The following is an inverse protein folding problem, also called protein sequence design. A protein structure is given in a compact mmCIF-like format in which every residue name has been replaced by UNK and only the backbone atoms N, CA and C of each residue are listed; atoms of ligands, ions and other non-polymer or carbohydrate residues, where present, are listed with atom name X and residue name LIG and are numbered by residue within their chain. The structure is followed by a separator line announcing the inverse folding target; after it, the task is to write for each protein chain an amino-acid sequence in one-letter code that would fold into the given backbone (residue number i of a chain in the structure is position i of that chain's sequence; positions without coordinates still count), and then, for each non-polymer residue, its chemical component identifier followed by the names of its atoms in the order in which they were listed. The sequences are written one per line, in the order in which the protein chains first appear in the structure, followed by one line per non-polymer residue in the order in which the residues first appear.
data_IF_365836885737
#
_entry.id   IF_365836885737
#
_cell.length_a   1.000
_cell.length_b   1.000
_cell.length_c   1.000
_cell.angle_alpha   90.00
_cell.angle_beta   90.00
_cell.angle_gamma   90.00
#
_symmetry.space_group_name_H-M   'P 1'
#
loop_
_entity.id
_entity.type
_entity.pdbx_description
1 polymer ?
#
# COMPACT_ATOMS: atom_id res chain seq x y z
N UNK A 1 14.94 48.34 -34.24
CA UNK A 1 14.69 48.19 -33.17
C UNK A 1 13.40 48.29 -33.54
N UNK A 2 12.45 47.14 -34.09
CA UNK A 2 11.25 46.94 -34.17
C UNK A 2 10.98 45.56 -34.12
N UNK A 3 11.25 44.47 -33.57
CA UNK A 3 10.79 43.10 -34.13
C UNK A 3 10.61 42.88 -32.14
N UNK A 4 10.87 43.10 -31.03
CA UNK A 4 10.79 42.57 -29.68
C UNK A 4 9.42 43.10 -29.46
N UNK A 5 8.69 44.15 -29.67
CA UNK A 5 7.91 44.91 -28.86
C UNK A 5 6.50 44.19 -29.60
N UNK A 6 6.36 43.47 -30.44
CA UNK A 6 4.89 42.51 -30.54
C UNK A 6 5.00 41.56 -30.17
N UNK A 7 5.78 40.70 -29.76
CA UNK A 7 5.71 39.00 -29.56
C UNK A 7 5.68 39.02 -28.03
N UNK A 8 6.15 39.76 -26.95
CA UNK A 8 6.18 39.35 -25.72
C UNK A 8 4.78 39.66 -24.59
N UNK A 9 4.15 40.68 -24.81
CA UNK A 9 2.89 41.22 -24.50
C UNK A 9 1.84 40.23 -25.01
N UNK A 10 2.12 39.43 -25.89
CA UNK A 10 0.34 38.87 -26.65
C UNK A 10 1.00 36.85 -26.10
N UNK A 11 2.31 36.71 -26.02
CA UNK A 11 2.84 35.44 -25.04
C UNK A 11 2.61 35.37 -23.20
N UNK A 12 2.52 36.50 -22.60
CA UNK A 12 2.78 37.10 -21.25
C UNK A 12 1.37 35.96 -20.55
N UNK A 13 0.64 36.29 -20.77
CA UNK A 13 -0.81 35.60 -20.50
C UNK A 13 -0.78 34.35 -20.19
N UNK A 14 -0.55 33.65 -21.50
CA UNK A 14 -0.10 32.16 -21.66
C UNK A 14 0.69 31.53 -21.01
N UNK A 15 1.98 32.36 -21.10
CA UNK A 15 2.91 31.67 -20.17
C UNK A 15 2.73 31.49 -18.62
N UNK A 16 1.89 32.57 -18.22
CA UNK A 16 1.32 32.62 -16.91
C UNK A 16 0.61 31.86 -16.61
N UNK A 17 -0.63 31.16 -17.54
CA UNK A 17 -1.19 30.19 -17.49
C UNK A 17 -0.54 28.75 -17.73
N UNK A 18 0.64 28.61 -18.30
CA UNK A 18 1.26 27.10 -18.89
C UNK A 18 2.11 27.26 -17.14
N UNK A 19 2.86 28.32 -16.71
CA UNK A 19 3.57 28.00 -15.22
C UNK A 19 2.89 27.95 -14.18
N UNK A 20 1.37 28.28 -13.94
CA UNK A 20 0.33 27.57 -13.35
C UNK A 20 0.15 26.44 -12.89
N UNK A 21 -0.40 25.86 -14.52
CA UNK A 21 -0.54 24.13 -14.97
C UNK A 21 0.60 23.77 -15.04
N UNK A 22 1.69 23.54 -15.27
CA UNK A 22 3.13 22.89 -14.76
C UNK A 22 3.02 23.01 -13.19
N UNK A 23 3.08 23.93 -12.48
CA UNK A 23 2.96 23.57 -10.98
C UNK A 23 2.45 22.89 -10.64
N UNK A 24 0.88 23.04 -11.37
CA UNK A 24 -0.30 22.10 -10.32
C UNK A 24 0.17 20.64 -10.84
N UNK A 25 1.12 20.21 -11.92
CA UNK A 25 0.92 18.91 -12.16
C UNK A 25 2.75 18.11 -12.13
N UNK A 26 3.34 19.36 -11.60
CA UNK A 26 4.94 19.07 -11.20
C UNK A 26 4.94 17.91 -10.33
N UNK A 27 4.18 17.50 -9.72
CA UNK A 27 4.04 16.13 -8.63
C UNK A 27 4.19 15.06 -9.54
N UNK A 28 3.50 15.09 -10.63
CA UNK A 28 3.22 13.38 -11.49
C UNK A 28 4.02 13.01 -11.50
N UNK A 29 5.41 13.65 -12.51
CA UNK A 29 6.50 12.26 -13.11
C UNK A 29 7.33 11.69 -12.05
N UNK A 30 7.37 12.29 -10.40
CA UNK A 30 7.90 11.63 -9.36
C UNK A 30 6.87 10.45 -8.71
N UNK A 31 6.13 10.82 -8.44
CA UNK A 31 4.95 10.13 -8.47
C UNK A 31 4.40 8.73 -8.91
N UNK A 32 4.69 8.84 -10.36
CA UNK A 32 4.36 7.92 -11.42
C UNK A 32 5.69 6.95 -11.24
N UNK A 33 7.29 7.67 -10.98
CA UNK A 33 8.13 6.79 -11.22
C UNK A 33 8.49 5.98 -9.86
N UNK A 34 7.73 6.43 -8.75
CA UNK A 34 7.80 5.45 -7.11
C UNK A 34 6.23 4.45 -7.27
N UNK A 35 5.64 5.03 -8.03
CA UNK A 35 4.41 4.01 -7.89
C UNK A 35 4.62 2.76 -8.57
N UNK A 36 5.10 3.12 -9.83
CA UNK A 36 5.83 2.05 -10.70
C UNK A 36 6.71 1.30 -10.00
N UNK A 37 7.28 1.47 -9.11
CA UNK A 37 8.65 1.15 -8.05
C UNK A 37 7.50 0.04 -7.16
N UNK A 38 6.88 0.74 -6.51
CA UNK A 38 5.91 0.15 -5.82
C UNK A 38 5.37 -1.16 -6.35
N UNK A 39 4.38 -0.92 -7.48
CA UNK A 39 3.65 -1.86 -7.79
C UNK A 39 4.49 -3.37 -8.26
N UNK A 40 5.71 -2.81 -9.36
CA UNK A 40 6.54 -3.80 -9.05
C UNK A 40 6.93 -4.47 -8.15
N UNK A 41 7.46 -4.17 -6.34
CA UNK A 41 7.57 -4.66 -5.41
C UNK A 41 6.44 -5.84 -5.20
N UNK A 42 5.47 -4.93 -5.15
CA UNK A 42 4.32 -5.44 -4.81
C UNK A 42 3.44 -7.11 -5.28
N UNK A 43 4.20 -6.77 -6.98
CA UNK A 43 3.72 -8.04 -7.53
C UNK A 43 5.10 -9.11 -7.71
N UNK A 44 5.97 -8.75 -7.11
CA UNK A 44 7.03 -9.46 -6.38
C UNK A 44 6.85 -10.53 -5.62
N UNK A 45 6.37 -9.64 -4.28
CA UNK A 45 5.65 -10.46 -3.36
C UNK A 45 4.46 -11.25 -3.98
N UNK A 46 3.49 -10.57 -4.35
CA UNK A 46 2.45 -11.56 -4.65
C UNK A 46 3.05 -12.90 -5.45
N UNK A 47 3.54 -12.57 -6.55
CA UNK A 47 4.10 -13.61 -6.56
C UNK A 47 4.79 -14.72 -5.97
N UNK A 48 6.11 -14.43 -4.96
CA UNK A 48 6.53 -15.48 -3.39
C UNK A 48 5.41 -15.69 -2.80
N UNK A 49 4.28 -15.14 -2.38
CA UNK A 49 2.93 -15.47 -1.28
C UNK A 49 2.15 -16.63 -2.46
N UNK A 50 2.16 -16.21 -3.49
CA UNK A 50 1.08 -17.41 -4.23
C UNK A 50 2.08 -18.57 -4.73
N UNK A 51 3.38 -18.66 -4.74
CA UNK A 51 3.93 -19.76 -4.77
C UNK A 51 3.95 -20.65 -3.25
N UNK A 52 3.85 -20.03 -2.19
CA UNK A 52 3.70 -20.19 -0.61
C UNK A 52 2.25 -21.32 -0.40
N UNK A 53 1.97 -20.49 -0.98
CA UNK A 53 0.16 -20.55 -1.07
C UNK A 53 -0.58 -22.00 -1.94
N UNK A 54 0.15 -22.39 -2.51
CA UNK A 54 0.22 -23.37 -3.42
C UNK A 54 0.75 -24.59 -2.91
N UNK A 55 2.24 -24.14 -2.46
CA UNK A 55 3.03 -25.19 -1.53
C UNK A 55 2.18 -25.28 -0.41
N UNK A 56 1.12 -24.87 -0.31
CA UNK A 56 0.55 -25.35 1.43
C UNK A 56 -0.61 -25.96 0.91
N UNK A 57 -1.21 -25.39 0.21
CA UNK A 57 -2.21 -26.27 -0.37
C UNK A 57 -2.48 -27.50 -1.08
N UNK A 58 -1.46 -27.54 -1.45
CA UNK A 58 -0.69 -29.11 -2.24
C UNK A 58 -0.11 -29.84 -1.11
N UNK A 59 0.10 -29.61 0.14
CA UNK A 59 0.23 -30.27 1.36
C UNK A 59 -1.22 -30.94 2.35
N UNK A 60 -2.04 -29.52 2.10
CA UNK A 60 -3.36 -30.11 2.89
C UNK A 60 -3.84 -30.94 1.90
N UNK A 61 -3.92 -31.14 0.83
CA UNK A 61 -4.44 -32.08 -0.05
C UNK A 61 -3.89 -33.32 -0.12
N UNK A 62 -2.70 -33.38 0.51
CA UNK A 62 -1.70 -34.45 0.42
C UNK A 62 -2.18 -35.12 1.58
N UNK A 63 -2.13 -34.69 2.86
CA UNK A 63 -2.85 -34.60 3.96
C UNK A 63 -4.04 -35.12 4.06
N UNK A 64 -5.02 -34.88 3.44
CA UNK A 64 -6.45 -35.35 3.06
C UNK A 64 -6.51 -36.34 2.54
N UNK A 65 -5.86 -36.90 1.62
CA UNK A 65 -5.82 -37.96 0.46
C UNK A 65 -5.57 -38.87 1.36
N UNK A 66 -4.16 -38.59 2.05
CA UNK A 66 -3.79 -39.98 3.10
C UNK A 66 -4.89 -40.02 3.99
N UNK A 67 -5.80 -39.47 4.36
CA UNK A 67 -6.55 -39.93 5.35
C UNK A 67 -7.65 -40.58 4.76
N UNK A 68 -8.34 -40.51 3.60
CA UNK A 68 -8.86 -41.37 2.89
C UNK A 68 -8.75 -42.76 2.59
N UNK A 69 -7.41 -42.91 2.33
CA UNK A 69 -6.54 -44.02 2.37
C UNK A 69 -6.28 -45.03 3.15
N UNK A 70 -6.41 -44.61 4.53
CA UNK A 70 -5.46 -44.94 5.67
C UNK A 70 -6.26 -46.03 6.90
N UNK A 71 -5.44 -47.22 7.05
CA UNK A 71 -6.39 -48.61 7.49
C UNK A 71 -6.92 -47.92 9.03
N UNK A 72 -7.82 -48.52 9.61
CA UNK A 72 -8.96 -48.42 10.72
C UNK A 72 -8.81 -48.91 11.89
N UNK A 73 -7.09 -49.57 12.11
CA UNK A 73 -7.12 -50.24 13.34
C UNK A 73 -6.55 -49.57 14.83
N UNK A 74 -5.95 -48.66 14.74
CA UNK A 74 -4.73 -47.93 15.65
C UNK A 74 -5.32 -46.23 16.03
N UNK A 75 -6.72 -46.11 15.98
CA UNK A 75 -6.32 -44.70 15.27
C UNK A 75 -7.37 -43.04 16.11
N UNK A 76 -7.71 -43.84 17.06
CA UNK A 76 -7.89 -42.69 18.12
C UNK A 76 -7.39 -41.39 18.67
N UNK A 77 -5.94 -41.52 18.94
CA UNK A 77 -5.13 -40.89 19.64
C UNK A 77 -4.32 -40.44 18.34
N UNK A 78 -4.34 -41.15 17.41
CA UNK A 78 -3.49 -40.63 15.87
C UNK A 78 -4.64 -39.41 14.84
N UNK A 79 -5.89 -40.09 14.86
CA UNK A 79 -6.50 -39.01 14.73
C UNK A 79 -7.00 -37.49 15.24
N UNK A 80 -6.99 -37.43 16.33
CA UNK A 80 -6.90 -36.55 17.07
C UNK A 80 -6.09 -35.08 16.77
N UNK A 81 -4.53 -36.10 16.54
CA UNK A 81 -3.36 -35.20 16.26
C UNK A 81 -3.20 -34.93 15.08
N UNK A 82 -3.82 -36.26 13.88
CA UNK A 82 -3.56 -35.30 12.92
C UNK A 82 -4.50 -34.34 12.54
N UNK A 83 -6.27 -34.22 13.21
CA UNK A 83 -7.42 -33.52 12.95
C UNK A 83 -6.98 -31.87 13.55
N UNK A 84 -6.04 -32.21 14.52
CA UNK A 84 -5.33 -30.99 14.72
C UNK A 84 -4.44 -30.09 13.76
N UNK A 85 -3.76 -30.81 13.52
CA UNK A 85 -2.35 -30.61 12.22
C UNK A 85 -3.15 -30.57 10.94
N UNK A 86 -4.58 -30.55 10.74
CA UNK A 86 -4.62 -30.50 9.55
C UNK A 86 -6.02 -28.98 9.49
N UNK A 87 -6.88 -28.93 10.78
CA UNK A 87 -7.48 -27.54 11.11
C UNK A 87 -6.19 -26.53 11.07
N UNK A 88 -5.38 -26.55 11.88
CA UNK A 88 -3.59 -26.00 11.77
C UNK A 88 -3.50 -25.29 10.41
N UNK A 89 -3.46 -26.35 9.03
CA UNK A 89 -3.39 -26.29 7.61
C UNK A 89 -4.29 -25.36 7.30
N UNK A 90 -5.36 -25.81 7.76
CA UNK A 90 -6.58 -25.08 6.61
C UNK A 90 -6.70 -23.47 6.94
N UNK A 91 -6.16 -23.39 8.47
CA UNK A 91 -6.33 -22.11 8.83
C UNK A 91 -5.40 -21.32 8.29
N UNK A 92 -4.07 -21.93 8.07
CA UNK A 92 -2.79 -21.38 7.39
C UNK A 92 -3.43 -20.68 6.33
N UNK A 93 -4.11 -22.11 5.06
CA UNK A 93 -4.38 -21.68 3.93
C UNK A 93 -5.48 -20.57 3.80
N UNK A 94 -6.17 -20.40 4.32
CA UNK A 94 -7.22 -19.05 4.52
C UNK A 94 -6.61 -18.13 5.00
N UNK A 95 -5.55 -17.86 5.70
CA UNK A 95 -4.70 -16.78 6.44
C UNK A 95 -4.34 -16.14 4.90
N UNK A 96 -3.43 -17.07 4.41
CA UNK A 96 -2.55 -16.85 3.00
C UNK A 96 -3.45 -16.69 1.54
N UNK A 97 -4.52 -17.15 1.67
CA UNK A 97 -5.60 -16.95 0.45
C UNK A 97 -5.79 -15.30 1.03
N UNK A 98 -6.19 -14.53 2.17
CA UNK A 98 -6.73 -13.65 2.18
C UNK A 98 -4.96 -12.61 2.30
N UNK A 99 -4.44 -12.95 2.15
CA UNK A 99 -2.77 -12.27 2.00
C UNK A 99 -2.69 -11.98 0.62
N UNK A 100 -2.54 -13.22 -0.15
CA UNK A 100 -2.95 -12.85 -1.55
C UNK A 100 -4.10 -12.18 -2.18
N UNK A 101 -5.40 -12.33 -1.75
CA UNK A 101 -6.20 -11.69 -2.19
C UNK A 101 -5.95 -9.68 -2.16
N UNK A 102 -5.71 -9.93 -0.80
CA UNK A 102 -5.40 -8.11 -0.48
C UNK A 102 -4.14 -7.54 -1.29
N UNK A 103 -2.93 -8.87 -1.71
CA UNK A 103 -1.88 -7.71 -2.61
C UNK A 103 -2.57 -7.92 -3.90
N UNK A 104 -3.28 -8.65 -4.56
CA UNK A 104 -4.18 -8.73 -5.73
C UNK A 104 -5.05 -7.21 -5.37
N UNK A 105 -5.51 -6.78 -4.67
CA UNK A 105 -6.15 -5.54 -4.46
C UNK A 105 -5.62 -4.13 -4.37
N UNK A 106 -4.31 -4.26 -3.68
CA UNK A 106 -3.47 -3.34 -3.61
C UNK A 106 -2.51 -2.67 -5.28
N UNK A 107 -2.37 -3.98 -5.62
CA UNK A 107 -1.59 -3.94 -7.11
C UNK A 107 -2.97 -3.30 -8.12
N UNK A 108 -4.05 -3.46 -8.01
CA UNK A 108 -5.45 -3.23 -9.44
C UNK A 108 -5.51 -1.43 -8.25
N UNK A 109 -5.51 -1.27 -7.56
CA UNK A 109 -5.86 -0.02 -7.26
C UNK A 109 -4.63 1.13 -7.34
N UNK A 110 -3.08 0.42 -7.57
CA UNK A 110 -1.70 1.20 -7.62
C UNK A 110 -2.36 0.91 -9.50
N UNK A 111 -2.31 0.39 -9.96
CA UNK A 111 -2.78 0.25 -11.41
C UNK A 111 -3.49 1.38 -11.94
N UNK A 112 -5.07 1.71 -11.06
CA UNK A 112 -6.04 2.49 -11.81
C UNK A 112 -4.92 4.04 -11.12
N UNK A 113 -4.14 4.17 -9.88
CA UNK A 113 -4.04 5.66 -9.94
C UNK A 113 -2.98 5.81 -10.93
N UNK A 114 -1.66 4.62 -11.24
CA UNK A 114 -1.15 4.99 -12.70
C UNK A 114 -1.48 5.72 -13.93
N UNK A 115 -2.24 4.84 -14.27
CA UNK A 115 -3.60 5.04 -14.92
C UNK A 115 -3.63 6.34 -15.15
N UNK A 116 -4.54 7.01 -14.56
CA UNK A 116 -4.51 8.59 -14.10
C UNK A 116 -3.42 9.44 -13.90
N UNK A 117 -2.43 9.11 -13.61
CA UNK A 117 -1.19 9.62 -13.38
C UNK A 117 -0.64 9.50 -14.90
N UNK A 118 -1.14 8.71 -15.32
CA UNK A 118 -0.04 8.93 -17.22
C UNK A 118 -0.45 10.07 -17.59
N UNK A 119 -1.90 10.47 -17.37
CA UNK A 119 -3.43 11.43 -18.73
C UNK A 119 -2.22 12.33 -18.29
N UNK A 120 -2.37 12.81 -16.73
CA UNK A 120 -1.37 13.74 -16.57
C UNK A 120 0.28 13.99 -16.56
N UNK A 121 1.16 13.46 -16.87
CA UNK A 121 2.16 13.04 -16.87
C UNK A 121 1.94 13.73 -18.80
N UNK A 122 1.23 13.15 -20.00
CA UNK A 122 1.31 13.58 -21.19
C UNK A 122 1.16 15.05 -21.16
N UNK A 123 -0.04 15.69 -20.31
CA UNK A 123 -0.62 16.99 -20.29
C UNK A 123 0.66 17.81 -19.96
N UNK A 124 1.36 17.49 -18.87
CA UNK A 124 2.64 18.17 -18.02
C UNK A 124 3.71 18.25 -18.90
N UNK A 125 4.16 16.91 -19.93
CA UNK A 125 5.27 17.22 -21.04
C UNK A 125 4.64 17.55 -22.04
N UNK A 126 3.83 18.15 -22.33
CA UNK A 126 2.95 18.89 -23.65
C UNK A 126 3.73 20.31 -23.31
N UNK A 127 3.19 20.74 -22.02
CA UNK A 127 2.89 22.28 -21.34
C UNK A 127 4.39 22.21 -21.24
N UNK A 128 5.03 21.75 -20.66
CA UNK A 128 6.74 21.95 -20.77
C UNK A 128 7.13 21.80 -21.94
N UNK A 129 6.93 20.93 -22.87
CA UNK A 129 7.54 21.25 -24.50
C UNK A 129 6.71 22.61 -24.81
N UNK A 130 5.71 23.21 -24.58
CA UNK A 130 5.12 24.17 -25.31
C UNK A 130 6.13 25.43 -24.95
N UNK A 131 6.20 25.75 -23.16
CA UNK A 131 6.91 26.39 -22.72
C UNK A 131 8.53 26.16 -23.13
N UNK A 132 8.90 25.28 -23.28
CA UNK A 132 10.28 25.26 -23.83
C UNK A 132 10.71 25.66 -25.79
N UNK A 133 9.49 25.80 -26.13
CA UNK A 133 9.57 25.90 -27.74
C UNK A 133 8.90 27.83 -27.53
N UNK A 134 8.25 28.39 -26.79
CA UNK A 134 7.54 29.49 -26.51
C UNK A 134 9.59 29.88 -26.06
N UNK A 135 10.24 29.55 -25.03
CA UNK A 135 11.63 30.50 -25.15
C UNK A 135 12.21 29.99 -26.48
N UNK A 136 12.90 29.17 -26.62
CA UNK A 136 13.48 28.68 -27.74
C UNK A 136 12.90 29.94 -29.04
N UNK A 137 11.96 29.78 -29.13
CA UNK A 137 10.77 31.00 -30.36
C UNK A 137 11.39 32.66 -29.96
N UNK A 138 12.26 32.72 -28.55
CA UNK A 138 12.56 33.93 -28.18
C UNK A 138 13.40 34.08 -27.66
N UNK A 139 14.12 33.10 -27.72
CA UNK A 139 15.36 33.55 -26.66
C UNK A 139 17.01 32.93 -27.94
N UNK A 140 15.88 31.82 -29.33
CA UNK A 140 17.44 31.69 -30.32
C UNK A 140 17.82 32.56 -31.32
N UNK A 141 18.57 33.03 -30.54
CA UNK A 141 19.77 34.05 -31.40
C UNK A 141 20.89 33.66 -30.50
N UNK A 142 22.52 33.84 -31.42
CA UNK A 142 23.44 34.00 -31.04
C UNK A 142 23.63 35.41 -30.13
N UNK A 143 23.74 34.50 -28.97
CA UNK A 143 24.04 35.21 -27.57
C UNK A 143 25.41 35.59 -27.61
N UNK A 144 25.91 36.45 -28.45
CA UNK A 144 27.82 36.83 -28.76
C UNK A 144 27.81 38.07 -27.69
N UNK A 145 26.89 38.72 -26.95
CA UNK A 145 27.37 39.75 -26.28
C UNK A 145 26.72 39.58 -24.58
N UNK A 146 26.36 39.21 -23.92
CA UNK A 146 25.64 39.31 -22.93
C UNK A 146 26.10 37.98 -21.33
N UNK A 147 27.05 38.03 -20.84
CA UNK A 147 27.59 37.49 -19.69
C UNK A 147 26.75 37.46 -18.67
N UNK A 148 26.08 38.50 -18.75
CA UNK A 148 24.34 38.48 -17.53
C UNK A 148 23.38 37.30 -17.76
N UNK A 149 23.77 37.07 -18.86
CA UNK A 149 22.06 36.16 -19.10
C UNK A 149 22.84 34.63 -19.04
N UNK A 150 24.04 33.77 -18.86
CA UNK A 150 24.91 32.91 -18.61
C UNK A 150 24.48 32.71 -16.91
N UNK A 151 25.03 34.17 -15.87
CA UNK A 151 24.16 33.43 -14.62
C UNK A 151 22.69 33.71 -14.27
N UNK A 152 22.32 34.23 -14.62
CA UNK A 152 21.00 33.62 -14.92
C UNK A 152 20.65 32.04 -14.97
N UNK A 153 20.66 31.65 -16.26
CA UNK A 153 20.23 30.30 -16.76
C UNK A 153 20.76 29.55 -15.76
N UNK A 154 22.31 29.34 -15.16
CA UNK A 154 22.89 29.15 -14.32
C UNK A 154 22.00 29.05 -12.90
N UNK A 155 21.59 30.17 -12.49
CA UNK A 155 20.49 30.67 -11.65
C UNK A 155 19.39 29.56 -11.70
N UNK A 156 18.61 29.99 -12.70
CA UNK A 156 17.70 29.02 -13.15
C UNK A 156 17.59 27.46 -12.91
N UNK A 157 18.99 27.13 -13.32
CA UNK A 157 19.08 25.92 -13.59
C UNK A 157 18.92 25.49 -12.26
N UNK A 158 19.85 26.10 -11.01
CA UNK A 158 20.01 25.86 -9.71
C UNK A 158 18.80 25.39 -9.09
N UNK A 159 17.94 26.50 -9.42
CA UNK A 159 16.76 26.89 -8.60
C UNK A 159 15.60 25.48 -9.71
N UNK A 160 15.63 25.14 -10.60
CA UNK A 160 14.97 24.10 -11.00
C UNK A 160 15.22 22.92 -10.25
N UNK A 161 16.65 22.11 -10.25
CA UNK A 161 16.93 21.51 -9.61
C UNK A 161 16.80 21.07 -7.92
N UNK A 162 16.80 22.56 -7.43
CA UNK A 162 16.17 22.67 -6.05
C UNK A 162 14.24 22.48 -6.37
N UNK A 163 13.70 22.95 -6.88
CA UNK A 163 12.56 22.40 -6.96
C UNK A 163 12.36 21.18 -7.07
N UNK A 164 12.93 20.24 -8.06
CA UNK A 164 12.82 18.98 -8.57
C UNK A 164 12.83 17.88 -7.22
N UNK A 165 13.81 18.43 -6.52
CA UNK A 165 14.34 17.86 -5.26
C UNK A 165 13.30 18.18 -3.89
N UNK A 166 12.95 19.06 -4.01
CA UNK A 166 11.75 19.21 -2.96
C UNK A 166 10.18 18.92 -3.11
N UNK A 167 9.98 18.86 -4.41
CA UNK A 167 8.79 17.82 -4.84
C UNK A 167 9.11 16.44 -4.62
N UNK A 168 10.15 15.70 -4.73
CA UNK A 168 10.49 14.25 -4.73
C UNK A 168 10.04 14.25 -3.27
N UNK A 169 10.74 15.05 -2.23
CA UNK A 169 10.66 14.91 -0.95
C UNK A 169 9.06 14.89 -0.49
N UNK A 170 8.38 16.20 -1.10
CA UNK A 170 6.96 16.68 -0.34
C UNK A 170 5.79 15.14 -0.88
N UNK A 171 6.26 14.51 -2.21
CA UNK A 171 5.64 13.47 -2.08
C UNK A 171 5.42 12.42 -2.02
N UNK A 172 7.16 12.23 -1.41
CA UNK A 172 7.63 10.82 -0.28
C UNK A 172 6.78 10.77 0.67
N UNK A 173 7.18 12.20 1.74
CA UNK A 173 6.43 12.59 2.45
C UNK A 173 4.47 12.25 2.52
N UNK A 174 3.72 12.94 1.62
CA UNK A 174 2.75 12.73 1.34
C UNK A 174 2.41 11.29 1.45
N UNK A 175 3.09 10.21 0.95
CA UNK A 175 2.23 9.03 0.62
C UNK A 175 2.92 8.12 1.73
N UNK A 176 3.82 8.26 2.62
CA UNK A 176 3.91 8.49 3.69
C UNK A 176 2.97 8.94 4.56
N UNK A 177 2.51 10.09 5.00
CA UNK A 177 1.03 9.87 5.42
C UNK A 177 -0.36 9.35 5.13
N UNK A 178 -0.27 9.38 3.83
CA UNK A 178 -1.20 8.69 3.19
C UNK A 178 -1.26 7.18 4.01
N UNK A 179 -0.06 6.56 4.29
CA UNK A 179 0.00 5.03 4.37
C UNK A 179 -0.17 5.04 5.85
N UNK A 180 0.62 5.35 6.27
CA UNK A 180 0.06 6.14 7.72
C UNK A 180 -1.23 6.33 8.55
N UNK A 181 -2.19 7.04 7.66
CA UNK A 181 -3.51 6.85 7.91
C UNK A 181 -4.33 5.87 7.47
N UNK A 182 -3.94 5.26 6.61
CA UNK A 182 -4.86 4.17 6.41
C UNK A 182 -4.23 2.96 7.43
N UNK A 183 -3.01 3.02 7.78
CA UNK A 183 -3.01 2.14 9.20
C UNK A 183 -3.53 2.24 10.25
N UNK A 184 -3.54 3.76 10.64
CA UNK A 184 -4.59 3.57 11.79
C UNK A 184 -5.97 3.64 11.93
N UNK A 185 -6.74 3.64 10.54
CA UNK A 185 -7.99 3.31 10.58
C UNK A 185 -7.89 1.66 10.67
N UNK A 186 -6.83 0.93 10.32
CA UNK A 186 -6.72 -0.09 10.31
C UNK A 186 -6.84 -0.67 11.57
N UNK A 187 -6.01 -0.16 12.43
CA UNK A 187 -6.07 -0.10 13.96
C UNK A 187 -6.93 0.39 14.97
N UNK A 188 -7.91 1.37 14.17
CA UNK A 188 -9.45 1.34 14.80
C UNK A 188 -10.12 0.53 15.04
N UNK A 189 -10.44 0.10 13.32
CA UNK A 189 -10.98 -1.04 13.58
C UNK A 189 -11.07 -2.23 14.32
N UNK A 190 -9.49 -2.53 14.05
CA UNK A 190 -9.12 -3.90 14.58
C UNK A 190 -9.43 -3.37 16.52
N UNK A 191 -9.05 -1.97 17.17
CA UNK A 191 -9.06 -1.71 18.58
C UNK A 191 -11.60 -1.93 18.47
N UNK A 192 -12.04 -1.97 17.47
CA UNK A 192 -13.20 -1.90 17.79
C UNK A 192 -13.84 -3.25 17.58
N UNK A 193 -13.17 -4.22 16.94
CA UNK A 193 -13.21 -5.70 16.75
C UNK A 193 -13.25 -6.51 18.17
N UNK A 194 -11.79 -5.78 18.74
CA UNK A 194 -11.27 -6.42 19.88
C UNK A 194 -12.24 -6.07 20.84
N UNK A 195 -13.07 -4.82 21.19
CA UNK A 195 -14.52 -4.42 22.01
C UNK A 195 -15.32 -5.26 22.10
N UNK A 196 -15.66 -5.44 20.67
CA UNK A 196 -16.82 -6.51 20.30
C UNK A 196 -16.68 -8.17 21.09
N UNK A 197 -15.22 -8.28 20.84
CA UNK A 197 -14.36 -9.65 21.52
C UNK A 197 -14.79 -9.65 22.94
N UNK A 198 -14.25 -8.59 23.86
CA UNK A 198 -14.62 -8.60 25.46
C UNK A 198 -15.78 -8.66 25.44
N UNK A 199 -16.65 -7.77 25.17
CA UNK A 199 -18.49 -7.71 25.15
C UNK A 199 -18.86 -9.31 25.10
N UNK A 200 -18.50 -9.80 23.87
CA UNK A 200 -19.27 -11.13 23.90
C UNK A 200 -18.45 -11.91 24.57
N UNK A 201 -17.20 -12.31 24.68
CA UNK A 201 -16.50 -12.90 26.03
C UNK A 201 -17.50 -12.67 27.92
N UNK A 202 -17.72 -11.14 28.02
CA UNK A 202 -18.65 -11.19 29.11
C UNK A 202 -19.71 -11.86 29.22
N UNK A 203 -20.53 -12.15 27.99
CA UNK A 203 -21.72 -12.66 27.51
C UNK A 203 -21.53 -14.33 27.78
N UNK A 204 -20.37 -14.91 27.50
CA UNK A 204 -20.30 -15.96 27.66
C UNK A 204 -20.09 -16.28 29.09
N UNK A 205 -19.19 -15.63 30.28
CA UNK A 205 -18.58 -15.51 31.46
C UNK A 205 -20.39 -15.42 32.11
N UNK A 206 -21.26 -14.68 32.12
CA UNK A 206 -22.31 -14.25 32.47
C UNK A 206 -23.60 -15.09 32.78
N UNK A 207 -23.62 -16.09 31.00
CA UNK A 207 -24.49 -16.99 30.33
C UNK A 207 -23.98 -17.91 30.71
N UNK A 208 -23.07 -18.61 31.64
CA UNK A 208 -22.48 -19.83 32.34
C UNK A 208 -23.56 -21.01 33.00
N UNK A 209 -24.42 -21.82 32.50
CA UNK A 209 -24.14 -22.71 31.79
C UNK A 209 -24.72 -22.59 30.67
N UNK A 210 -25.54 -21.40 30.10
CA UNK A 210 -26.16 -21.38 29.01
C UNK A 210 -25.54 -20.54 27.80
N UNK A 211 -24.43 -20.41 27.79
CA UNK A 211 -23.50 -19.65 26.63
C UNK A 211 -23.55 -20.62 25.29
N UNK A 212 -24.19 -20.30 24.73
CA UNK A 212 -24.28 -21.08 23.17
C UNK A 212 -23.35 -21.22 22.55
N UNK A 213 -23.14 -22.02 21.66
CA UNK A 213 -21.70 -22.50 20.74
C UNK A 213 -21.94 -21.07 19.69
N UNK A 214 -22.76 -20.71 19.70
CA UNK A 214 -23.27 -19.07 18.86
C UNK A 214 -22.10 -18.02 19.10
N UNK A 215 -22.16 -17.77 20.46
CA UNK A 215 -21.56 -17.00 21.75
C UNK A 215 -20.02 -16.82 21.36
N UNK A 216 -19.75 -18.26 21.76
CA UNK A 216 -18.14 -18.48 21.71
C UNK A 216 -17.54 -18.79 20.09
N UNK A 217 -18.36 -18.66 19.18
CA UNK A 217 -18.20 -18.65 17.65
C UNK A 217 -17.62 -17.40 17.23
N UNK A 218 -18.85 -16.36 17.77
CA UNK A 218 -18.88 -14.80 17.55
C UNK A 218 -17.49 -14.21 18.38
N UNK A 219 -17.24 -14.61 19.34
CA UNK A 219 -15.52 -14.30 19.96
C UNK A 219 -14.63 -14.39 19.16
N UNK A 220 -14.66 -15.26 18.64
CA UNK A 220 -13.78 -15.90 17.69
C UNK A 220 -13.38 -15.60 16.47
N UNK A 221 -15.25 -14.95 16.10
CA UNK A 221 -14.80 -14.09 14.78
C UNK A 221 -14.24 -12.79 14.91
N UNK A 222 -14.73 -11.85 16.28
CA UNK A 222 -14.13 -11.01 16.36
C UNK A 222 -12.76 -10.67 16.30
N UNK A 223 -12.21 -11.67 17.23
CA UNK A 223 -10.58 -12.01 17.58
C UNK A 223 -10.14 -11.76 16.17
N UNK A 224 -10.48 -12.93 15.12
CA UNK A 224 -9.75 -12.86 13.84
C UNK A 224 -9.86 -11.99 12.87
N UNK A 225 -10.89 -10.95 13.10
CA UNK A 225 -11.70 -9.97 12.31
C UNK A 225 -10.02 -8.97 13.24
N UNK A 226 -9.50 -8.56 14.53
CA UNK A 226 -8.87 -8.07 14.75
C UNK A 226 -7.64 -8.01 14.68
N UNK A 227 -7.35 -9.61 14.28
CA UNK A 227 -6.05 -10.11 14.34
C UNK A 227 -5.41 -9.83 12.88
N UNK A 228 -6.45 -9.62 11.58
CA UNK A 228 -6.20 -9.76 9.99
C UNK A 228 -6.23 -7.85 10.27
N UNK A 229 -6.93 -6.92 11.03
CA UNK A 229 -6.75 -5.56 10.90
C UNK A 229 -5.46 -5.64 11.42
N UNK A 230 -5.18 -5.75 12.23
CA UNK A 230 -3.89 -5.53 13.10
C UNK A 230 -2.99 -5.99 11.82
N UNK A 231 -2.74 -7.21 11.24
CA UNK A 231 -1.54 -7.61 10.09
C UNK A 231 -1.86 -6.48 8.88
N UNK A 232 -3.01 -6.40 8.90
CA UNK A 232 -2.82 -4.94 7.78
C UNK A 232 -2.08 -3.87 7.79
N UNK A 233 -2.14 -3.39 8.65
CA UNK A 233 -1.64 -2.08 9.65
C UNK A 233 0.00 -2.18 9.75
N UNK A 234 0.14 -3.75 10.26
CA UNK A 234 1.69 -4.01 10.11
C UNK A 234 1.91 -3.89 8.65
N UNK A 235 1.93 -4.30 7.72
CA UNK A 235 2.14 -4.28 6.54
C UNK A 235 1.89 -2.63 5.75
N UNK A 236 1.03 -1.79 5.86
CA UNK A 236 0.81 -0.75 5.87
C UNK A 236 1.79 0.82 6.78
N UNK A 237 2.75 -0.04 7.65
CA UNK A 237 3.93 0.56 8.49
C UNK A 237 4.47 0.76 7.93
N UNK A 238 5.32 -0.97 7.27
CA UNK A 238 6.55 -2.19 6.79
C UNK A 238 6.65 -0.91 5.44
N UNK A 239 5.57 -0.74 4.71
CA UNK A 239 5.31 0.00 3.87
C UNK A 239 6.09 1.81 3.32
N UNK A 240 5.60 1.93 4.83
CA UNK A 240 5.75 3.90 4.54
C UNK A 240 7.21 3.81 5.52
N UNK A 241 7.81 2.60 5.90
CA UNK A 241 9.20 2.73 7.00
C UNK A 241 9.76 2.45 5.90
N UNK A 242 9.76 1.70 4.46
CA UNK A 242 10.57 1.57 3.14
C UNK A 242 10.88 2.63 2.80
N UNK A 243 9.73 3.82 2.69
CA UNK A 243 9.95 5.30 2.14
C UNK A 243 10.90 6.46 2.66
N UNK A 244 10.32 6.18 4.20
CA UNK A 244 10.96 6.93 5.03
C UNK A 244 11.68 6.10 6.38
N UNK A 245 13.01 6.13 6.70
CA UNK A 245 13.70 5.17 7.64
C UNK A 245 13.43 5.74 8.84
N UNK A 246 12.83 6.91 9.58
CA UNK A 246 12.49 8.08 10.32
C UNK A 246 11.25 6.88 10.76
N UNK A 247 10.76 6.39 10.60
CA UNK A 247 9.15 5.76 10.87
C UNK A 247 9.72 4.61 11.73
N UNK A 248 8.87 4.89 13.31
CA UNK A 248 9.30 3.68 14.01
C UNK A 248 8.30 2.70 14.16
N UNK A 249 9.32 0.96 14.09
CA UNK A 249 8.47 0.28 13.81
C UNK A 249 7.02 0.43 15.06
N UNK A 250 5.96 -0.59 13.93
CA UNK A 250 5.10 -1.03 15.30
C UNK A 250 5.42 -1.82 16.97
N UNK A 251 4.90 -1.20 17.35
CA UNK A 251 5.36 -2.17 19.04
C UNK A 251 5.15 -3.54 18.56
N UNK A 252 5.67 -4.38 19.44
CA UNK A 252 4.84 -5.82 19.68
C UNK A 252 3.45 -5.92 20.15
N UNK A 253 2.73 -6.00 19.73
CA UNK A 253 1.25 -6.34 20.47
C UNK A 253 0.90 -7.66 20.08
N UNK A 254 0.13 -8.87 21.02
CA UNK A 254 -0.24 -9.87 20.56
C UNK A 254 -2.05 -9.72 20.95
N UNK A 255 -2.44 -10.30 20.38
CA UNK A 255 -3.97 -9.96 20.31
C UNK A 255 -4.15 -11.65 21.19
N UNK A 256 -4.85 -11.63 22.39
CA UNK A 256 -5.63 -12.59 22.92
C UNK A 256 -5.93 -14.03 21.87
N UNK A 257 -5.21 -14.78 22.30
CA UNK A 257 -5.94 -15.66 21.37
C UNK A 257 -7.34 -16.45 22.45
N UNK A 258 -8.25 -16.64 21.62
CA UNK A 258 -9.24 -17.23 22.26
C UNK A 258 -9.19 -18.04 22.94
N UNK A 259 -9.74 -18.29 24.46
CA UNK A 259 -10.08 -19.25 25.68
C UNK A 259 -10.42 -20.33 24.59
N UNK A 260 -9.77 -21.52 24.54
CA UNK A 260 -9.92 -22.82 24.35
C UNK A 260 -10.55 -23.04 25.32
N UNK A 261 -12.03 -22.86 25.98
CA UNK A 261 -12.23 -23.32 27.62
C UNK A 261 -12.18 -25.22 27.55
N UNK A 262 -11.36 -25.78 27.79
CA UNK A 262 -10.85 -27.23 28.15
C UNK A 262 -12.21 -27.97 28.47
N UNK A 263 -12.47 -28.58 27.09
CA UNK A 263 -13.84 -29.05 27.56
C UNK A 263 -12.76 -30.79 27.56
N UNK A 264 -12.26 -30.60 29.37
CA UNK A 264 -12.07 -32.01 29.95
C UNK A 264 -13.32 -32.02 30.83
N UNK A 265 -14.13 -33.48 30.24
CA UNK A 265 -15.14 -33.65 31.35
C UNK A 265 -14.11 -34.80 32.26
#
# INVERSE_FOLDING_TARGET
MSALTGGVPNKAPRHAELLKSIATLDYVPPHLSDLQSQVKRLTQTLVEERHEFLDLKDSTGRKMWSKVTGKKDEFQARINKEEREYVEALEKEIVEKRNVEMLEQMIAEALTVKAELSENLEKYTAMKKELQDMYSSLFDGRAEEFPHDDELEQQLAMAESTHARLLAQLNSDSQVVKLLRQAESKMQAAQTAMKEAVEMSFYVEISYPYATSSVEVMEQSALGQAEFRSSQAKVLIEQARNISPLIQPMPKFEIPTAYVGCFSL
#
